data_IF_142096739776
#
_entry.id   IF_142096739776
#
_cell.length_a   1.000
_cell.length_b   1.000
_cell.length_c   1.000
_cell.angle_alpha   90.00
_cell.angle_beta   90.00
_cell.angle_gamma   90.00
#
_symmetry.space_group_name_H-M   'P 1'
#
loop_
_entity.id
_entity.type
_entity.pdbx_description
1 polymer ?
#
# COMPACT_ATOMS: atom_id res chain seq x y z
N UNK A 1 2.89 57.25 -2.69
CA UNK A 1 2.01 56.74 -4.14
C UNK A 1 2.51 56.17 -5.61
N UNK A 2 3.83 56.87 -5.86
CA UNK A 2 4.17 56.55 -7.21
C UNK A 2 5.34 55.02 -6.97
N UNK A 3 6.08 55.27 -6.02
CA UNK A 3 7.23 53.91 -5.53
C UNK A 3 6.49 52.97 -4.90
N UNK A 4 6.05 53.48 -4.09
CA UNK A 4 4.42 52.32 -3.15
C UNK A 4 4.03 50.99 -4.61
N UNK A 5 3.67 51.73 -5.65
CA UNK A 5 2.85 51.14 -6.51
C UNK A 5 3.84 50.39 -7.26
N UNK A 6 5.11 50.81 -7.57
CA UNK A 6 6.45 50.38 -8.85
C UNK A 6 6.97 49.14 -7.86
N UNK A 7 6.97 49.35 -6.44
CA UNK A 7 7.24 47.91 -5.52
C UNK A 7 6.19 46.66 -5.24
N UNK A 8 4.94 47.20 -5.32
CA UNK A 8 3.97 46.15 -5.79
C UNK A 8 3.85 45.73 -6.76
N UNK A 9 4.02 46.32 -7.84
CA UNK A 9 4.22 45.80 -9.64
C UNK A 9 5.39 44.62 -9.60
N UNK A 10 6.47 44.88 -9.24
CA UNK A 10 7.99 44.27 -9.39
C UNK A 10 7.84 42.95 -8.55
N UNK A 11 6.67 43.20 -7.01
CA UNK A 11 6.61 41.66 -6.30
C UNK A 11 5.59 40.78 -6.75
N UNK A 12 4.69 41.74 -7.51
CA UNK A 12 3.84 40.53 -8.44
C UNK A 12 4.36 40.09 -9.45
N UNK A 13 5.16 40.81 -10.46
CA UNK A 13 6.41 40.05 -11.56
C UNK A 13 7.02 38.65 -10.87
N UNK A 14 7.29 39.01 -10.04
CA UNK A 14 8.13 37.83 -9.44
C UNK A 14 7.27 36.62 -9.05
N UNK A 15 6.11 36.73 -8.73
CA UNK A 15 5.36 35.71 -8.47
C UNK A 15 5.09 34.81 -9.56
N UNK A 16 5.08 35.44 -10.73
CA UNK A 16 4.68 34.70 -12.39
C UNK A 16 5.64 34.01 -13.05
N UNK A 17 6.80 33.75 -12.06
CA UNK A 17 8.33 32.79 -12.68
C UNK A 17 8.14 31.48 -11.70
N UNK A 18 7.10 31.06 -11.06
CA UNK A 18 7.45 29.85 -10.14
C UNK A 18 6.78 28.82 -11.22
N UNK A 19 7.77 28.21 -12.31
CA UNK A 19 7.04 27.04 -13.10
C UNK A 19 7.27 26.03 -12.42
N UNK A 20 6.47 25.38 -11.83
CA UNK A 20 7.04 23.54 -11.21
C UNK A 20 7.40 22.78 -12.69
N UNK A 21 8.19 22.26 -12.13
CA UNK A 21 8.54 21.54 -13.02
C UNK A 21 8.24 20.03 -12.72
N UNK A 22 7.67 19.71 -14.27
CA UNK A 22 7.23 18.56 -13.70
C UNK A 22 8.39 17.50 -14.52
N UNK A 23 8.74 16.12 -13.54
CA UNK A 23 9.62 15.39 -13.99
C UNK A 23 8.77 13.98 -14.45
N UNK A 24 8.58 13.49 -15.31
CA UNK A 24 8.62 12.13 -16.02
C UNK A 24 9.08 11.08 -15.59
N UNK A 25 8.46 10.11 -14.70
CA UNK A 25 8.83 8.50 -14.60
C UNK A 25 9.31 8.27 -15.59
N UNK A 26 10.25 7.45 -16.24
CA UNK A 26 10.87 7.24 -17.27
C UNK A 26 11.12 5.70 -17.60
N UNK A 27 11.34 5.14 -16.52
CA UNK A 27 11.75 3.42 -16.15
C UNK A 27 10.96 3.09 -14.45
N UNK A 28 10.87 1.92 -14.48
CA UNK A 28 10.05 1.00 -13.42
C UNK A 28 11.24 -0.06 -13.22
N UNK A 29 10.92 -0.35 -11.67
CA UNK A 29 11.30 -1.74 -11.35
C UNK A 29 9.82 -2.66 -10.52
N UNK A 30 9.81 -3.54 -10.94
CA UNK A 30 8.99 -4.36 -10.80
C UNK A 30 9.32 -4.56 -8.75
N UNK A 31 8.50 -4.83 -8.03
CA UNK A 31 8.37 -4.70 -6.51
C UNK A 31 8.96 -5.91 -6.38
N UNK A 32 8.91 -7.29 -7.10
CA UNK A 32 9.01 -8.44 -6.84
C UNK A 32 9.96 -8.71 -6.82
N UNK A 33 11.38 -7.86 -7.38
CA UNK A 33 12.65 -8.09 -7.16
C UNK A 33 12.92 -8.12 -5.76
N UNK A 34 12.17 -7.24 -4.88
CA UNK A 34 12.69 -7.44 -2.96
C UNK A 34 11.55 -8.59 -2.67
N UNK A 35 10.93 -9.27 -2.87
CA UNK A 35 10.23 -10.33 -2.33
C UNK A 35 11.42 -10.76 -1.37
N UNK A 36 11.02 -11.57 -0.09
CA UNK A 36 11.35 -11.92 0.64
C UNK A 36 11.00 -13.35 0.63
N UNK A 37 11.13 -14.41 1.87
CA UNK A 37 10.93 -15.92 1.26
C UNK A 37 9.19 -15.59 2.14
N UNK A 38 8.48 -16.41 1.29
CA UNK A 38 6.92 -16.38 1.49
C UNK A 38 6.16 -17.58 2.59
N UNK A 39 5.81 -17.06 3.39
CA UNK A 39 5.25 -17.98 4.88
C UNK A 39 3.56 -18.22 4.00
N UNK A 40 3.20 -19.31 4.34
CA UNK A 40 1.79 -19.62 4.09
C UNK A 40 1.05 -20.43 5.56
N UNK A 41 -0.10 -19.73 5.50
CA UNK A 41 -0.38 -20.00 6.62
C UNK A 41 -2.31 -19.94 6.23
N UNK A 42 -2.96 -21.00 7.22
CA UNK A 42 -4.86 -21.12 6.96
C UNK A 42 -5.16 -19.27 7.50
N UNK A 43 -4.34 -18.59 8.55
CA UNK A 43 -5.12 -17.73 8.76
C UNK A 43 -4.02 -16.68 8.44
N UNK A 44 -4.34 -15.55 9.22
CA UNK A 44 -3.54 -14.62 8.90
C UNK A 44 -2.46 -14.51 10.28
N UNK A 45 -0.79 -14.39 9.54
CA UNK A 45 -0.26 -13.55 10.58
C UNK A 45 0.16 -12.30 10.69
N UNK A 46 0.35 -11.79 11.48
CA UNK A 46 0.81 -10.06 11.82
C UNK A 46 1.93 -10.01 11.77
N UNK A 47 2.50 -9.22 10.99
CA UNK A 47 4.23 -8.56 10.57
C UNK A 47 4.76 -8.87 11.71
N UNK A 48 4.79 -8.84 13.00
CA UNK A 48 5.51 -9.60 13.91
C UNK A 48 6.13 -10.53 14.29
N UNK A 49 5.24 -11.24 13.58
CA UNK A 49 4.96 -12.73 13.76
C UNK A 49 6.23 -13.41 12.31
N UNK A 50 5.93 -12.43 10.99
CA UNK A 50 6.69 -12.69 10.18
C UNK A 50 8.21 -11.97 10.35
N UNK A 51 8.55 -11.73 11.29
CA UNK A 51 9.81 -10.89 11.86
C UNK A 51 9.98 -9.69 11.08
N UNK A 52 8.98 -8.76 10.99
CA UNK A 52 8.82 -7.42 10.39
C UNK A 52 8.70 -6.95 11.10
N UNK A 53 9.70 -6.06 11.95
CA UNK A 53 9.21 -4.56 13.08
C UNK A 53 9.20 -3.98 12.54
N UNK A 54 9.21 -3.29 11.30
CA UNK A 54 9.13 -2.14 10.37
C UNK A 54 9.35 -2.45 8.75
N UNK A 55 8.43 -2.15 8.24
CA UNK A 55 8.77 -1.81 6.28
C UNK A 55 7.46 -2.40 5.95
N UNK A 56 7.22 -3.47 4.83
CA UNK A 56 6.30 -3.58 4.11
C UNK A 56 6.02 -4.64 4.08
N UNK A 57 4.93 -5.63 4.23
CA UNK A 57 4.45 -7.21 3.83
C UNK A 57 3.26 -7.32 2.46
N UNK A 58 3.65 -8.09 1.63
CA UNK A 58 2.65 -8.56 0.36
C UNK A 58 1.38 -9.42 1.16
N UNK A 59 0.47 -9.67 1.28
CA UNK A 59 -0.47 -10.60 1.36
C UNK A 59 -1.00 -10.64 0.94
N UNK A 60 -1.37 -12.22 0.59
CA UNK A 60 -2.02 -13.15 -0.57
C UNK A 60 -3.03 -14.06 -0.56
N UNK A 61 -4.18 -13.90 -1.05
CA UNK A 61 -4.99 -14.85 -0.98
C UNK A 61 -5.96 -14.41 -2.79
N UNK A 62 -6.49 -16.23 -2.78
CA UNK A 62 -8.19 -15.84 -3.94
C UNK A 62 -8.86 -15.76 -3.00
N UNK A 63 -9.50 -15.40 -4.10
CA UNK A 63 -11.10 -14.73 -3.48
C UNK A 63 -12.35 -14.96 -4.19
N UNK A 64 -13.23 -15.36 -4.31
CA UNK A 64 -14.23 -16.10 -5.14
C UNK A 64 -15.50 -14.88 -4.69
N UNK A 65 -16.06 -13.93 -5.84
CA UNK A 65 -16.83 -12.97 -6.37
C UNK A 65 -18.30 -13.42 -6.54
N UNK A 66 -19.25 -13.77 -5.48
CA UNK A 66 -20.77 -14.03 -6.16
C UNK A 66 -21.49 -12.73 -6.55
N UNK A 67 -21.32 -11.23 -5.99
CA UNK A 67 -22.45 -10.52 -5.93
C UNK A 67 -21.62 -9.01 -6.91
N UNK A 68 -22.64 -8.31 -6.44
CA UNK A 68 -21.90 -7.14 -7.21
C UNK A 68 -21.61 -6.06 -6.26
N UNK A 69 -20.24 -5.88 -6.45
CA UNK A 69 -19.33 -4.62 -5.41
C UNK A 69 -19.24 -5.11 -4.43
N UNK A 70 -18.82 -6.13 -4.36
CA UNK A 70 -18.50 -7.32 -2.87
C UNK A 70 -17.66 -6.18 -1.30
N UNK A 71 -18.29 -6.29 -0.37
CA UNK A 71 -17.21 -5.48 0.80
C UNK A 71 -15.99 -6.32 1.27
N UNK A 72 -15.03 -5.96 1.22
CA UNK A 72 -14.18 -6.31 1.68
C UNK A 72 -13.98 -5.95 2.98
N UNK A 73 -13.92 -6.32 4.11
CA UNK A 73 -13.78 -5.78 5.47
C UNK A 73 -12.26 -6.78 6.62
N UNK A 74 -11.77 -5.66 7.00
CA UNK A 74 -10.81 -6.38 8.20
C UNK A 74 -10.84 -6.23 9.47
N UNK A 75 -10.70 -6.99 10.22
CA UNK A 75 -10.84 -7.01 11.30
C UNK A 75 -9.78 -6.18 12.08
N UNK A 76 -8.44 -6.26 12.00
CA UNK A 76 -7.11 -5.23 12.33
C UNK A 76 -6.47 -5.00 11.36
N UNK A 77 -6.33 -3.98 11.28
CA UNK A 77 -5.08 -3.47 10.45
C UNK A 77 -4.39 -2.00 11.44
N UNK A 78 -2.60 -2.56 11.37
CA UNK A 78 -2.04 -1.31 11.44
C UNK A 78 -0.82 -1.27 10.86
N UNK A 79 -0.67 -0.27 10.05
CA UNK A 79 -1.20 1.53 10.22
C UNK A 79 -1.77 1.49 8.93
N UNK A 80 -1.37 0.86 7.97
CA UNK A 80 -1.75 1.32 6.23
C UNK A 80 -1.92 -0.24 5.59
N UNK A 81 -2.92 -0.29 4.74
CA UNK A 81 -2.75 -1.52 3.60
C UNK A 81 -3.07 -0.38 2.35
N UNK A 82 -2.84 -0.87 1.24
CA UNK A 82 -3.76 -0.82 0.20
C UNK A 82 -3.82 -2.05 -0.90
N UNK A 83 -5.19 -2.04 -1.31
CA UNK A 83 -5.97 -2.99 -1.85
C UNK A 83 -5.88 -3.34 -3.27
N UNK A 84 -5.38 -4.46 -3.77
CA UNK A 84 -5.41 -4.35 -5.10
C UNK A 84 -6.23 -5.71 -5.20
N UNK A 85 -6.91 -5.90 -6.55
CA UNK A 85 -7.18 -7.27 -6.92
C UNK A 85 -7.19 -7.37 -8.85
N UNK A 86 -6.18 -8.49 -9.15
CA UNK A 86 -6.08 -8.98 -10.32
C UNK A 86 -5.04 -7.93 -10.58
N UNK A 87 -4.00 -7.28 -9.88
CA UNK A 87 -3.50 -5.98 -10.34
C UNK A 87 -3.96 -4.66 -10.23
N UNK A 88 -5.05 -4.74 -10.01
CA UNK A 88 -5.60 -3.26 -9.88
C UNK A 88 -5.84 -2.89 -8.64
N UNK A 89 -5.39 -1.98 -8.15
CA UNK A 89 -6.16 -0.79 -6.92
C UNK A 89 -7.19 -0.49 -6.83
N UNK A 90 -7.83 -1.08 -5.77
CA UNK A 90 -9.22 -0.92 -5.50
C UNK A 90 -9.49 0.37 -4.43
N UNK A 91 -8.14 0.69 -3.48
CA UNK A 91 -7.93 1.75 -2.73
C UNK A 91 -7.47 1.43 -1.44
N UNK A 92 -7.44 1.40 -0.52
CA UNK A 92 -6.95 1.80 1.07
C UNK A 92 -7.42 1.43 1.85
N UNK A 93 -7.00 0.96 3.41
CA UNK A 93 -7.92 0.32 4.45
C UNK A 93 -6.76 1.03 5.89
N UNK A 94 -7.00 1.20 6.51
CA UNK A 94 -6.88 2.05 8.03
C UNK A 94 -7.29 1.16 9.18
N UNK A 95 -6.63 1.80 10.30
CA UNK A 95 -7.26 1.53 11.31
C UNK A 95 -8.80 2.50 11.35
N UNK A 96 -8.81 3.11 10.81
CA UNK A 96 -10.10 4.24 11.22
C UNK A 96 -11.09 3.92 9.75
N UNK A 97 -10.74 2.83 8.67
CA UNK A 97 -11.58 2.64 7.60
C UNK A 97 -11.18 1.38 7.37
N UNK A 98 -11.90 -0.07 8.05
CA UNK A 98 -12.12 -1.76 7.93
C UNK A 98 -12.03 -1.76 6.94
N UNK A 99 -12.79 -1.33 6.72
CA UNK A 99 -13.49 -2.04 4.74
C UNK A 99 -13.48 -1.19 3.64
N UNK A 100 -13.84 -1.58 2.81
CA UNK A 100 -13.52 -1.50 1.72
C UNK A 100 -14.73 -2.21 0.23
N UNK A 101 -15.46 -0.82 -0.49
CA UNK A 101 -16.22 -1.70 -1.98
C UNK A 101 -15.03 -2.06 -2.59
N UNK A 102 -15.41 -3.37 -3.19
CA UNK A 102 -14.53 -3.63 -4.48
C UNK A 102 -15.17 -3.34 -5.59
N UNK A 103 -14.32 -2.98 -6.92
CA UNK A 103 -14.99 -3.00 -8.44
C UNK A 103 -14.25 -3.78 -8.87
N UNK A 104 -15.13 -4.88 -8.88
CA UNK A 104 -14.22 -6.57 -9.85
C UNK A 104 -15.98 -6.86 -10.19
N UNK A 105 -15.78 -8.22 -10.91
CA UNK A 105 -16.93 -8.55 -11.42
C UNK A 105 -17.03 -10.02 -10.89
N UNK A 106 -17.98 -10.75 -11.20
CA UNK A 106 -18.06 -12.27 -10.43
C UNK A 106 -17.42 -12.87 -10.69
N UNK A 107 -16.87 -14.29 -10.47
CA UNK A 107 -15.90 -15.39 -10.59
C UNK A 107 -14.23 -15.07 -9.42
N UNK A 108 -13.47 -16.07 -9.07
CA UNK A 108 -12.57 -16.18 -9.08
C UNK A 108 -11.50 -14.72 -8.97
N UNK A 109 -10.77 -14.79 -8.10
CA UNK A 109 -9.69 -13.22 -8.12
C UNK A 109 -8.62 -13.56 -6.93
N UNK A 110 -7.53 -12.91 -7.88
CA UNK A 110 -6.55 -12.36 -7.13
C UNK A 110 -6.37 -11.37 -6.05
N UNK A 111 -6.26 -11.24 -4.97
CA UNK A 111 -6.49 -10.49 -3.72
C UNK A 111 -4.83 -10.35 -3.53
N UNK A 112 -4.65 -8.73 -3.36
CA UNK A 112 -3.44 -8.73 -2.92
C UNK A 112 -3.54 -7.30 -1.81
N UNK A 113 -2.45 -7.37 -0.44
CA UNK A 113 -2.80 -6.24 0.03
C UNK A 113 -1.43 -6.10 0.73
N UNK A 114 -1.21 -4.85 0.07
CA UNK A 114 0.47 -4.16 0.31
C UNK A 114 0.10 -3.67 2.29
N UNK A 115 0.86 -4.40 3.09
CA UNK A 115 0.81 -3.20 4.57
C UNK A 115 2.12 -2.80 4.76
N UNK A 116 1.60 -1.64 5.32
CA UNK A 116 2.81 -0.60 5.86
C UNK A 116 2.76 -1.03 7.57
N UNK A 117 4.12 -0.99 7.94
CA UNK A 117 4.34 -1.17 9.15
C UNK A 117 5.23 -0.01 9.77
N UNK A 118 4.62 0.91 10.08
CA UNK A 118 5.85 2.22 10.36
C UNK A 118 6.11 2.04 12.11
N UNK A 119 6.36 0.67 12.61
CA UNK A 119 7.07 0.68 13.49
C UNK A 119 6.67 0.69 14.99
N UNK A 120 6.84 0.64 16.17
CA UNK A 120 6.77 -0.06 17.13
C UNK A 120 5.65 0.92 17.70
N UNK A 121 4.31 0.79 18.70
CA UNK A 121 3.44 1.83 19.35
C UNK A 121 4.73 2.01 20.63
N UNK A 122 4.76 3.23 20.78
CA UNK A 122 5.97 3.87 21.93
C UNK A 122 4.94 4.46 22.77
N UNK A 123 3.20 4.55 22.61
CA UNK A 123 2.75 5.33 23.69
C UNK A 123 1.46 4.83 23.51
N UNK A 124 0.73 5.41 24.66
CA UNK A 124 -0.90 4.80 24.63
C UNK A 124 -0.83 3.20 25.14
N UNK A 125 -2.49 3.06 25.59
CA UNK A 125 -2.82 1.75 26.20
C UNK A 125 -2.55 0.85 25.40
N UNK A 126 -2.05 0.74 23.99
CA UNK A 126 -1.73 -0.34 23.21
C UNK A 126 -0.09 -0.77 23.14
N UNK A 127 0.49 0.01 23.92
CA UNK A 127 1.93 -0.01 24.25
C UNK A 127 1.98 -1.38 24.47
N UNK A 128 1.47 -2.18 24.65
CA UNK A 128 2.53 -3.77 25.07
C UNK A 128 1.81 -4.80 24.05
N UNK A 129 0.79 -4.26 22.99
CA UNK A 129 0.37 -4.94 22.06
C UNK A 129 1.02 -4.62 20.84
N UNK A 130 2.08 -5.36 20.47
CA UNK A 130 2.66 -4.95 19.19
C UNK A 130 2.62 -5.92 17.97
N UNK A 131 1.51 -6.09 17.92
CA UNK A 131 1.03 -6.64 16.66
C UNK A 131 0.57 -5.61 15.35
N UNK A 132 0.84 -5.76 14.25
CA UNK A 132 1.63 -4.84 13.09
C UNK A 132 1.03 -5.46 11.56
N UNK A 133 0.32 -4.82 10.57
CA UNK A 133 -0.07 -5.28 9.54
C UNK A 133 -1.35 -5.73 9.38
N UNK A 134 -1.85 -6.97 9.47
CA UNK A 134 -3.18 -7.30 8.93
C UNK A 134 -3.02 -8.43 9.64
N UNK A 135 -4.18 -8.51 10.69
CA UNK A 135 -4.18 -9.23 11.52
C UNK A 135 -5.53 -9.65 12.70
N UNK A 136 -6.50 -11.05 12.83
CA UNK A 136 -7.51 -11.36 13.27
C UNK A 136 -7.65 -12.02 11.80
N UNK A 137 -9.37 -11.79 11.68
CA UNK A 137 -9.87 -12.21 10.30
C UNK A 137 -10.12 -10.85 8.86
N UNK A 138 -9.88 -11.34 8.17
CA UNK A 138 -10.32 -10.48 6.63
C UNK A 138 -11.51 -11.64 5.94
N UNK A 139 -12.73 -10.70 5.69
CA UNK A 139 -13.82 -11.19 5.40
C UNK A 139 -14.27 -10.49 3.79
N UNK A 140 -14.93 -11.70 2.84
CA UNK A 140 -15.67 -10.91 1.36
C UNK A 140 -16.93 -11.25 2.32
N UNK A 141 -17.75 -10.34 2.16
CA UNK A 141 -19.28 -10.41 2.34
C UNK A 141 -20.06 -11.41 3.47
N UNK A 142 -18.84 -11.04 4.73
CA UNK A 142 -18.90 -11.73 5.63
C UNK A 142 -18.56 -13.26 5.97
N UNK A 143 -17.75 -13.23 4.34
CA UNK A 143 -17.56 -15.10 4.60
C UNK A 143 -15.47 -14.85 4.81
N UNK A 144 -15.14 -15.56 5.84
CA UNK A 144 -13.87 -15.60 6.24
C UNK A 144 -12.60 -15.90 4.82
N UNK A 145 -12.19 -15.15 4.69
CA UNK A 145 -10.75 -15.52 3.57
C UNK A 145 -9.66 -16.50 4.13
N UNK A 146 -9.19 -17.45 3.70
CA UNK A 146 -8.39 -18.52 4.34
C UNK A 146 -7.09 -18.36 3.33
N UNK A 147 -6.25 -19.71 3.70
CA UNK A 147 -4.97 -19.68 2.67
C UNK A 147 -4.06 -18.76 2.26
N UNK A 148 -3.27 -18.04 3.13
CA UNK A 148 -2.73 -16.89 2.97
C UNK A 148 -1.55 -16.85 2.83
N UNK A 149 -0.77 -16.32 1.64
CA UNK A 149 0.63 -16.27 1.78
C UNK A 149 1.15 -14.85 2.04
N UNK A 150 2.06 -14.82 2.80
CA UNK A 150 2.75 -13.70 3.24
C UNK A 150 4.02 -13.35 2.84
N UNK A 151 4.40 -11.86 2.40
CA UNK A 151 5.71 -12.09 1.70
C UNK A 151 6.29 -10.98 2.40
N UNK A 152 7.75 -10.58 3.07
CA UNK A 152 8.59 -10.19 3.49
C UNK A 152 8.66 -8.81 2.16
N UNK A 153 8.67 -7.60 2.29
CA UNK A 153 9.28 -6.84 0.95
C UNK A 153 10.74 -6.46 1.43
N UNK A 154 11.58 -6.75 0.94
CA UNK A 154 12.84 -6.17 1.35
C UNK A 154 13.66 -5.09 1.09
N UNK A 155 12.40 -4.20 0.83
CA UNK A 155 12.78 -3.05 0.22
C UNK A 155 14.14 -2.12 0.98
N UNK A 156 14.27 -2.34 2.40
CA UNK A 156 15.02 -1.47 3.09
C UNK A 156 16.72 -1.84 2.94
N UNK A 157 16.59 -3.12 2.63
CA UNK A 157 17.99 -3.76 2.42
C UNK A 157 17.83 -3.56 0.68
N UNK A 158 17.57 -3.46 0.03
CA UNK A 158 18.32 -3.33 -1.32
C UNK A 158 18.89 -2.95 -2.17
N UNK A 159 19.69 -3.22 -2.88
CA UNK A 159 20.60 -2.27 -3.52
C UNK A 159 19.54 -1.68 -4.64
N UNK A 160 19.59 -0.41 -4.69
CA UNK A 160 18.83 -0.06 -6.11
C UNK A 160 19.65 -0.03 -7.49
N UNK A 161 20.68 0.03 -7.03
CA UNK A 161 21.78 -0.49 -8.23
C UNK A 161 21.29 -1.27 -9.06
N UNK A 162 21.15 -2.56 -8.66
CA UNK A 162 20.82 -3.76 -8.80
C UNK A 162 19.59 -4.26 -9.25
N UNK A 163 18.82 -3.69 -8.95
CA UNK A 163 17.27 -3.79 -9.84
C UNK A 163 17.29 -3.84 -11.13
N UNK A 164 16.74 -4.38 -12.03
CA UNK A 164 16.47 -4.06 -13.25
C UNK A 164 14.84 -2.99 -13.52
N UNK A 165 15.80 -2.09 -14.01
CA UNK A 165 14.66 -1.41 -14.28
C UNK A 165 14.29 -0.87 -16.05
N UNK A 166 13.03 -1.37 -15.88
CA UNK A 166 12.76 -1.37 -17.58
C UNK A 166 11.70 -0.03 -18.46
N UNK A 167 11.35 0.17 -19.55
CA UNK A 167 10.61 1.50 -19.78
C UNK A 167 9.19 1.23 -19.03
N UNK A 168 8.74 2.36 -18.89
CA UNK A 168 7.35 2.89 -18.12
C UNK A 168 5.91 2.48 -18.82
N UNK A 169 5.99 1.28 -19.25
CA UNK A 169 4.52 1.32 -19.49
C UNK A 169 3.20 1.50 -18.27
N UNK A 170 2.05 1.63 -18.60
CA UNK A 170 0.78 2.18 -17.71
C UNK A 170 0.94 0.63 -16.63
N UNK A 171 1.04 0.52 -15.44
CA UNK A 171 1.19 -0.19 -14.58
C UNK A 171 0.37 -0.28 -13.59
N UNK A 172 -0.16 -1.23 -13.30
CA UNK A 172 -1.64 -0.86 -12.04
C UNK A 172 -0.81 -0.85 -11.16
N UNK A 173 -0.10 -2.00 -11.06
CA UNK A 173 0.91 -2.88 -9.46
C UNK A 173 2.17 -1.88 -8.63
N UNK A 174 1.69 -1.76 -7.66
CA UNK A 174 3.52 -1.14 -7.06
C UNK A 174 4.27 -1.42 -7.58
N UNK A 175 5.49 -0.31 -7.59
CA UNK A 175 6.70 -0.54 -8.60
C UNK A 175 7.76 0.56 -7.68
N UNK A 176 8.86 0.45 -8.25
CA UNK A 176 9.65 1.93 -7.64
C UNK A 176 9.73 2.20 -9.16
N UNK A 177 9.97 3.80 -9.30
CA UNK A 177 10.37 4.48 -10.12
C UNK A 177 11.73 5.34 -10.07
#
# INVERSE_FOLDING_TARGET
>A
MRRELFICCLFCLSLLTLSAQEIPMQEVAALEQVYGDVQESEGLLPMNELGIEFGYALYEAEITVEGVAPILAVENIRDYASVYVDGRLQGWITDNQKNIKLTVSTGTHHLQLYAENIGRITYGPEILDNSKGLFGSITLEDVEIENWKMTPLLIRDCDVEELQFTPCQTKQSPCFY
#
